data_IF_136887251231
#
_entry.id   IF_136887251231
#
_cell.length_a   1.000
_cell.length_b   1.000
_cell.length_c   1.000
_cell.angle_alpha   90.00
_cell.angle_beta   90.00
_cell.angle_gamma   90.00
#
_symmetry.space_group_name_H-M   'P 1'
#
loop_
_entity.id
_entity.type
_entity.pdbx_description
1 polymer ?
#
# COMPACT_ATOMS: atom_id res chain seq x y z
N UNK A 1 -6.65 1.20 -5.71
CA UNK A 1 -7.34 2.41 -4.57
C UNK A 1 -7.21 4.04 -4.92
N UNK A 2 -7.71 4.83 -4.12
CA UNK A 2 -8.11 6.00 -4.44
C UNK A 2 -7.16 7.19 -3.49
N UNK A 3 -6.32 8.36 -3.66
CA UNK A 3 -5.47 9.06 -3.66
C UNK A 3 -6.21 10.64 -2.78
N UNK A 4 -7.59 10.33 -2.24
CA UNK A 4 -8.54 11.46 -1.49
C UNK A 4 -9.06 10.50 -0.64
N UNK A 5 -10.18 11.46 0.26
CA UNK A 5 -10.67 10.77 1.45
C UNK A 5 -11.95 11.16 0.19
N UNK A 6 -12.94 9.78 1.04
CA UNK A 6 -14.00 10.06 1.07
C UNK A 6 -15.50 10.12 2.05
N UNK A 7 -15.84 11.04 2.05
CA UNK A 7 -17.22 11.29 3.24
C UNK A 7 -17.98 9.99 2.98
N UNK A 8 -18.32 9.39 3.90
CA UNK A 8 -19.29 8.43 4.36
C UNK A 8 -20.84 9.56 4.16
N UNK A 9 -21.71 8.91 3.37
CA UNK A 9 -23.02 9.45 3.67
C UNK A 9 -23.91 9.79 5.03
N UNK A 10 -23.63 9.30 6.13
CA UNK A 10 -24.01 9.21 7.21
C UNK A 10 -23.76 9.74 8.06
N UNK A 11 -22.49 10.63 8.12
CA UNK A 11 -22.04 11.48 8.95
C UNK A 11 -20.57 12.14 8.61
N UNK A 12 -21.12 13.30 9.47
CA UNK A 12 -20.06 14.35 9.27
C UNK A 12 -18.72 13.70 10.07
N UNK A 13 -17.18 13.35 9.65
CA UNK A 13 -15.65 12.79 10.13
C UNK A 13 -15.55 11.78 9.68
N UNK A 14 -16.84 10.95 8.99
CA UNK A 14 -16.94 9.66 8.58
C UNK A 14 -16.52 9.27 7.89
N UNK A 15 -15.57 7.60 7.01
CA UNK A 15 -15.13 7.86 5.75
C UNK A 15 -15.88 6.49 5.01
N UNK A 16 -15.84 6.35 3.62
CA UNK A 16 -16.06 4.97 3.54
C UNK A 16 -15.58 4.18 2.86
N UNK A 17 -15.38 3.05 2.36
CA UNK A 17 -14.21 2.45 1.31
C UNK A 17 -15.03 2.82 0.13
N UNK A 18 -14.04 3.02 -0.95
CA UNK A 18 -13.79 3.62 -2.56
C UNK A 18 -14.93 1.96 -3.49
N UNK A 19 -15.75 2.73 -4.25
CA UNK A 19 -16.29 2.11 -5.08
C UNK A 19 -15.23 1.80 -6.08
N UNK A 20 -15.33 0.35 -7.22
CA UNK A 20 -14.92 0.08 -7.68
C UNK A 20 -14.64 1.12 -9.08
N UNK A 21 -15.87 1.78 -9.63
CA UNK A 21 -15.65 3.29 -10.63
C UNK A 21 -15.10 4.38 -10.08
N UNK A 22 -14.70 4.75 -8.78
CA UNK A 22 -13.93 5.67 -7.78
C UNK A 22 -12.37 4.91 -8.33
N UNK A 23 -12.53 3.80 -8.16
CA UNK A 23 -10.81 3.19 -7.97
C UNK A 23 -10.13 3.47 -9.51
N UNK A 24 -10.84 3.14 -10.39
CA UNK A 24 -10.98 3.43 -12.07
C UNK A 24 -10.51 4.72 -11.84
N UNK A 25 -11.17 5.61 -11.62
CA UNK A 25 -11.00 7.42 -12.17
C UNK A 25 -9.97 7.95 -11.21
N UNK A 26 -9.90 6.87 -10.36
CA UNK A 26 -8.29 7.37 -9.43
C UNK A 26 -7.18 6.63 -9.75
N UNK A 27 -7.02 6.00 -11.25
CA UNK A 27 -5.69 5.18 -11.67
C UNK A 27 -5.08 6.15 -12.46
N UNK A 28 -5.23 7.82 -13.29
CA UNK A 28 -4.52 8.64 -13.45
C UNK A 28 -3.54 9.73 -12.34
N UNK A 29 -4.91 9.51 -11.47
CA UNK A 29 -4.03 10.21 -10.76
C UNK A 29 -2.90 9.93 -9.94
N UNK A 30 -2.90 8.47 -9.85
CA UNK A 30 -1.87 7.45 -8.98
C UNK A 30 -0.49 7.61 -10.14
N UNK A 31 -1.03 7.43 -11.37
CA UNK A 31 0.03 7.62 -12.53
C UNK A 31 0.90 9.29 -11.99
N UNK A 32 -0.15 10.17 -11.83
CA UNK A 32 0.47 11.62 -11.31
C UNK A 32 1.53 11.25 -10.02
N UNK A 33 0.82 11.04 -9.31
CA UNK A 33 1.65 10.59 -8.35
C UNK A 33 3.26 10.25 -7.99
N UNK A 34 3.13 9.05 -9.04
CA UNK A 34 3.98 8.18 -9.34
C UNK A 34 4.70 9.02 -10.15
N UNK A 35 4.55 9.74 -11.12
CA UNK A 35 5.52 10.75 -11.77
C UNK A 35 6.60 11.77 -11.07
N UNK A 36 5.89 12.13 -10.05
CA UNK A 36 6.34 13.22 -8.93
C UNK A 36 7.49 12.27 -7.83
N UNK A 37 7.36 11.18 -7.90
CA UNK A 37 8.51 10.22 -7.14
C UNK A 37 9.64 9.44 -8.02
N UNK A 38 10.47 10.12 -8.79
CA UNK A 38 11.22 9.61 -9.61
C UNK A 38 12.05 8.32 -9.24
N UNK A 39 12.37 8.76 -7.96
CA UNK A 39 12.96 7.61 -6.93
C UNK A 39 12.48 6.77 -6.25
N UNK A 40 11.37 6.71 -6.33
CA UNK A 40 10.36 5.32 -6.15
C UNK A 40 10.76 4.08 -6.35
N UNK A 41 10.72 3.27 -5.31
CA UNK A 41 11.75 1.98 -5.46
C UNK A 41 10.52 0.98 -5.07
N UNK A 42 10.28 1.39 -3.63
CA UNK A 42 8.44 0.58 -3.44
C UNK A 42 7.40 0.96 -2.87
N UNK A 43 6.67 0.24 -3.11
CA UNK A 43 5.50 0.70 -2.62
C UNK A 43 4.49 -0.43 -1.73
N UNK A 44 4.53 0.42 -0.50
CA UNK A 44 3.94 -0.92 0.48
C UNK A 44 2.07 -0.51 0.53
N UNK A 45 1.53 -1.28 0.50
CA UNK A 45 0.16 -1.55 0.51
C UNK A 45 -0.59 -1.97 2.06
N UNK A 46 -1.08 -1.32 2.58
CA UNK A 46 -1.17 -1.37 4.47
C UNK A 46 -3.14 -1.65 4.42
N UNK A 47 -3.32 -2.84 4.33
CA UNK A 47 -4.81 -3.61 4.53
C UNK A 47 -4.90 -3.99 3.35
N UNK A 48 -6.42 -5.12 3.45
CA UNK A 48 -6.99 -6.25 2.24
C UNK A 48 -7.37 -4.83 1.13
N UNK A 49 -7.68 -3.66 1.10
CA UNK A 49 -8.22 -2.85 0.32
C UNK A 49 -7.33 -2.24 -0.35
N UNK A 50 -6.40 -1.63 -0.08
CA UNK A 50 -4.84 -1.31 -0.65
C UNK A 50 -4.30 -2.12 -1.50
N UNK A 51 -4.26 -3.33 -1.23
CA UNK A 51 -3.26 -4.41 -1.28
C UNK A 51 -4.65 -4.33 -3.15
N UNK A 52 -5.68 -5.00 -2.95
CA UNK A 52 -6.65 -5.28 -4.33
C UNK A 52 -6.61 -4.31 -4.99
N UNK A 53 -6.02 -3.12 -4.28
CA UNK A 53 -6.56 -1.76 -5.29
C UNK A 53 -4.99 -1.49 -5.89
N UNK A 54 -4.33 -2.17 -5.39
CA UNK A 54 -2.80 -1.75 -6.08
C UNK A 54 -2.40 -3.17 -7.36
N UNK A 55 -3.09 -3.73 -6.92
CA UNK A 55 -2.98 -5.21 -7.62
C UNK A 55 -3.81 -5.17 -8.88
N UNK A 56 -5.26 -4.53 -8.83
CA UNK A 56 -5.37 -3.94 -10.35
C UNK A 56 -5.00 -2.82 -10.53
N UNK A 57 -3.78 -2.06 -9.89
CA UNK A 57 -3.39 -0.93 -10.83
C UNK A 57 -2.40 -1.75 -11.83
N UNK A 58 -1.63 -2.09 -11.01
CA UNK A 58 -0.34 -3.01 -11.36
C UNK A 58 -0.99 -3.84 -12.61
N UNK A 59 -1.84 -4.65 -12.45
CA UNK A 59 -2.15 -5.54 -14.04
C UNK A 59 -2.80 -4.76 -14.91
N UNK A 60 -2.50 -3.24 -14.51
CA UNK A 60 -3.58 -2.71 -15.98
C UNK A 60 -2.63 -1.83 -16.17
N UNK A 61 -1.21 -1.63 -16.21
CA UNK A 61 0.21 -0.55 -15.79
C UNK A 61 1.03 -1.48 -15.89
N UNK A 62 2.26 -0.53 -16.41
CA UNK A 62 3.80 -1.17 -16.25
C UNK A 62 4.08 -0.37 -15.09
N UNK A 63 3.64 -1.55 -14.20
CA UNK A 63 4.25 -0.79 -12.63
C UNK A 63 5.28 -1.85 -12.82
N UNK A 64 7.07 -1.17 -11.98
CA UNK A 64 7.83 -1.48 -12.46
C UNK A 64 8.53 -1.73 -10.36
N UNK A 65 7.48 -1.63 -9.15
CA UNK A 65 8.18 -1.29 -8.07
C UNK A 65 7.93 -2.24 -7.18
N UNK A 66 8.80 -2.36 -6.43
CA UNK A 66 8.54 -4.05 -4.93
C UNK A 66 7.30 -3.27 -4.60
N UNK A 67 6.64 -4.42 -4.00
CA UNK A 67 5.58 -4.12 -3.47
C UNK A 67 5.78 -4.67 -1.84
N UNK A 68 5.02 -4.12 -1.14
CA UNK A 68 4.87 -4.91 0.27
C UNK A 68 3.95 -4.90 0.72
N UNK A 69 3.19 -6.04 1.36
CA UNK A 69 2.08 -6.13 1.52
C UNK A 69 1.78 -6.13 2.98
N UNK A 70 0.97 -5.48 4.07
CA UNK A 70 0.76 -5.63 5.08
C UNK A 70 -0.32 -5.58 5.85
N UNK A 71 -1.22 -5.86 6.95
CA UNK A 71 -1.86 -5.18 7.54
C UNK A 71 -2.04 -3.36 7.52
N UNK A 72 -3.50 -3.22 7.94
CA UNK A 72 -3.96 -1.66 8.04
C UNK A 72 -3.29 -1.24 9.81
N UNK A 73 -2.43 -0.12 9.81
CA UNK A 73 -2.18 0.08 11.14
C UNK A 73 -3.54 0.92 12.29
N UNK A 74 -4.39 0.69 12.07
CA UNK A 74 -5.69 1.29 12.08
C UNK A 74 -5.90 0.28 14.08
N UNK A 75 -6.82 0.79 14.32
CA UNK A 75 -7.28 0.24 15.86
C UNK A 75 -7.50 -1.49 15.68
N UNK A 76 -8.14 -1.56 14.93
CA UNK A 76 -8.21 -3.24 14.89
C UNK A 76 -6.65 -3.96 15.13
N UNK A 77 -5.77 -3.75 14.06
CA UNK A 77 -4.12 -3.81 14.39
C UNK A 77 -3.59 -3.72 15.87
N UNK A 78 -3.81 -2.64 16.35
CA UNK A 78 -3.29 -2.52 17.79
C UNK A 78 -3.95 -3.11 18.46
N UNK A 79 -5.43 -3.67 18.48
CA UNK A 79 -5.94 -3.90 19.54
C UNK A 79 -6.27 -5.74 19.00
N UNK A 80 -5.48 -6.76 18.29
CA UNK A 80 -5.10 -7.69 18.38
C UNK A 80 -3.61 -7.96 17.84
N UNK A 81 -2.44 -8.69 19.12
CA UNK A 81 -1.69 -9.18 19.10
C UNK A 81 -0.55 -9.34 17.53
N UNK A 82 -1.32 -10.18 17.49
CA UNK A 82 -0.49 -10.91 16.06
C UNK A 82 -0.85 -9.98 14.86
N UNK A 83 -2.16 -9.19 14.46
CA UNK A 83 -1.62 -7.86 13.22
C UNK A 83 -0.83 -6.91 13.75
N UNK A 84 -0.69 -6.83 14.90
CA UNK A 84 0.11 -5.57 15.59
C UNK A 84 1.22 -6.73 14.92
N UNK A 85 2.17 -7.46 15.06
CA UNK A 85 3.46 -8.08 15.26
C UNK A 85 3.28 -7.86 13.85
N UNK A 86 2.56 -8.65 12.66
CA UNK A 86 3.15 -8.50 11.86
C UNK A 86 2.73 -6.98 11.02
N UNK A 87 2.18 -5.99 11.26
CA UNK A 87 2.56 -4.51 11.21
C UNK A 87 4.03 -4.33 11.44
N UNK A 88 4.34 -4.73 12.82
CA UNK A 88 6.09 -4.26 12.83
C UNK A 88 6.70 -5.14 12.22
N UNK A 89 6.99 -6.58 11.89
CA UNK A 89 7.56 -7.01 11.30
C UNK A 89 7.17 -6.58 9.37
N UNK A 90 7.04 -6.26 8.74
CA UNK A 90 6.61 -5.40 7.87
C UNK A 90 7.12 -4.72 7.65
N UNK A 91 6.92 -3.59 8.67
CA UNK A 91 7.69 -2.51 8.40
C UNK A 91 9.38 -2.72 9.11
N UNK A 92 9.73 -3.62 9.54
CA UNK A 92 11.20 -4.17 9.52
C UNK A 92 11.84 -4.59 8.40
N UNK A 93 11.48 -5.31 7.72
CA UNK A 93 11.91 -5.63 6.51
C UNK A 93 11.71 -4.45 5.72
N UNK A 94 10.86 -3.43 5.44
CA UNK A 94 10.86 -2.43 4.45
C UNK A 94 12.47 -1.71 4.86
N UNK A 95 12.83 -1.73 6.04
CA UNK A 95 13.89 -0.73 6.50
C UNK A 95 14.95 -1.37 6.08
N UNK A 96 14.93 -2.95 6.61
CA UNK A 96 15.66 -3.85 6.17
C UNK A 96 16.26 -3.56 4.44
N UNK A 97 15.08 -3.51 4.04
CA UNK A 97 14.95 -3.64 2.06
C UNK A 97 15.89 -2.17 2.27
N UNK A 98 15.42 -1.20 2.48
CA UNK A 98 16.10 0.61 2.57
C UNK A 98 17.22 0.84 2.63
N UNK A 99 18.30 -0.53 3.95
CA UNK A 99 19.33 -0.30 3.88
C UNK A 99 19.94 -1.36 2.47
N UNK A 100 19.37 -2.41 2.50
CA UNK A 100 20.27 -2.93 1.35
C UNK A 100 20.64 -2.84 0.71
N UNK A 101 19.21 -1.71 -0.21
CA UNK A 101 19.18 -0.91 -1.59
C UNK A 101 20.24 0.14 -1.68
N UNK A 102 20.52 1.40 -0.04
CA UNK A 102 21.54 1.80 0.23
C UNK A 102 22.89 1.24 0.08
N UNK A 103 22.95 0.10 0.14
CA UNK A 103 24.79 -0.47 0.10
C UNK A 103 25.01 -1.65 -1.14
N UNK A 104 23.96 -1.18 -1.98
CA UNK A 104 24.09 -1.73 -3.87
C UNK A 104 23.65 -3.25 -3.65
N UNK A 105 22.47 -3.51 -2.55
CA UNK A 105 21.94 -5.36 -2.97
C UNK A 105 20.78 -5.36 -3.14
N UNK A 106 20.63 -6.37 -4.40
CA UNK A 106 19.11 -6.08 -4.88
C UNK A 106 18.78 -7.18 -4.74
N UNK A 107 17.58 -7.48 -3.59
CA UNK A 107 16.57 -8.35 -3.44
C UNK A 107 15.20 -8.46 -4.37
N UNK A 108 15.09 -9.20 -5.21
CA UNK A 108 13.88 -9.00 -5.91
C UNK A 108 12.82 -10.16 -5.02
N UNK A 109 11.65 -9.57 -4.84
CA UNK A 109 10.78 -9.77 -4.13
C UNK A 109 10.37 -10.54 -3.07
N UNK A 110 10.30 -10.24 -1.82
CA UNK A 110 9.66 -10.32 -0.84
C UNK A 110 8.28 -10.98 -0.64
N UNK A 111 7.86 -12.66 -0.61
CA UNK A 111 6.88 -12.66 -0.91
C UNK A 111 6.96 -13.51 0.80
N UNK A 112 6.50 -12.76 1.85
CA UNK A 112 6.54 -13.19 3.21
C UNK A 112 4.90 -13.23 3.88
N UNK A 113 3.91 -14.18 3.60
CA UNK A 113 3.09 -14.94 4.63
C UNK A 113 2.48 -15.91 3.92
N UNK A 114 2.07 -17.11 4.90
CA UNK A 114 0.98 -18.25 4.82
C UNK A 114 -0.66 -17.59 4.84
#
# INVERSE_FOLDING_TARGET
MVPWWLPAETGAGTFRAPRTTEVEAAAPWLDRLFSLLPDLRIVMALGRPAQRGLDRYAQARQFRYTTIAAPHPGNRAWNQPTLRTSTHAAFASLSQLLRDKATGDHPRRIDHWP
#
